data_IF_968709448211
#
_entry.id   IF_968709448211
#
_cell.length_a   1.000
_cell.length_b   1.000
_cell.length_c   1.000
_cell.angle_alpha   90.00
_cell.angle_beta   90.00
_cell.angle_gamma   90.00
#
_symmetry.space_group_name_H-M   'P 1'
#
loop_
_entity.id
_entity.type
_entity.pdbx_description
1 polymer ?
#
# COMPACT_ATOMS: atom_id res chain seq x y z
N UNK A 1 -14.70 14.29 6.96
CA UNK A 1 -15.28 12.88 6.92
C UNK A 1 -15.85 12.29 7.90
N UNK A 2 -17.40 12.41 8.13
CA UNK A 2 -17.60 11.19 9.17
C UNK A 2 -17.61 10.21 8.94
N UNK A 3 -17.91 8.91 9.87
CA UNK A 3 -17.96 7.96 9.53
C UNK A 3 -19.16 7.17 9.06
N UNK A 4 -20.42 8.16 8.73
CA UNK A 4 -21.30 7.71 7.80
C UNK A 4 -21.37 7.45 6.71
N UNK A 5 -20.43 9.11 5.97
CA UNK A 5 -20.38 9.14 4.60
C UNK A 5 -18.92 8.70 4.52
N UNK A 6 -17.62 7.13 5.23
CA UNK A 6 -17.14 6.85 4.84
C UNK A 6 -17.83 5.68 4.28
N UNK A 7 -19.08 4.99 5.30
CA UNK A 7 -19.56 3.58 4.97
C UNK A 7 -20.59 4.07 4.08
N UNK A 8 -21.23 5.26 3.68
CA UNK A 8 -21.59 5.28 2.30
C UNK A 8 -20.94 5.49 0.96
N UNK A 9 -19.71 5.98 0.96
CA UNK A 9 -18.64 5.92 -0.03
C UNK A 9 -18.08 4.23 -0.24
N UNK A 10 -17.78 3.63 0.85
CA UNK A 10 -17.46 2.01 0.55
C UNK A 10 -18.51 1.36 0.12
N UNK A 11 -19.68 1.28 0.23
CA UNK A 11 -21.05 0.70 -0.07
C UNK A 11 -20.82 1.10 -1.73
N UNK A 12 -20.29 1.76 -2.13
CA UNK A 12 -20.03 2.03 -3.85
C UNK A 12 -18.99 1.64 -4.35
N UNK A 13 -18.13 0.46 -3.26
CA UNK A 13 -17.04 -0.32 -3.76
C UNK A 13 -17.54 -1.34 -4.50
N UNK A 14 -17.99 -1.55 -6.06
CA UNK A 14 -18.12 -2.31 -6.95
C UNK A 14 -17.44 -3.94 -6.36
N UNK A 15 -18.39 -5.17 -7.25
CA UNK A 15 -16.58 -6.75 -7.20
C UNK A 15 -16.44 -6.01 -7.93
N UNK A 16 -14.98 -6.69 -8.39
CA UNK A 16 -14.25 -7.17 -9.64
C UNK A 16 -15.45 -7.68 -10.96
N UNK A 17 -15.03 -7.23 -11.99
CA UNK A 17 -15.57 -7.18 -13.23
C UNK A 17 -14.77 -8.80 -13.99
N UNK A 18 -15.96 -9.63 -13.85
CA UNK A 18 -15.01 -11.17 -14.00
C UNK A 18 -15.25 -11.69 -15.27
N UNK A 19 -16.33 -10.30 -16.44
CA UNK A 19 -16.09 -10.66 -18.04
C UNK A 19 -15.51 -9.78 -18.68
N UNK A 20 -14.55 -8.79 -17.86
CA UNK A 20 -13.43 -8.46 -18.04
C UNK A 20 -12.11 -9.14 -18.14
N UNK A 21 -12.05 -9.85 -17.36
CA UNK A 21 -11.27 -10.51 -16.54
C UNK A 21 -10.34 -11.73 -17.54
N UNK A 22 -11.99 -12.59 -17.99
CA UNK A 22 -11.97 -13.46 -18.67
C UNK A 22 -11.72 -13.02 -19.90
N UNK A 23 -12.13 -11.52 -20.77
CA UNK A 23 -11.85 -11.11 -21.57
C UNK A 23 -10.16 -11.01 -22.15
N UNK A 24 -9.48 -10.48 -20.84
CA UNK A 24 -8.19 -10.45 -20.67
C UNK A 24 -7.45 -11.72 -20.95
N UNK A 25 -8.02 -12.47 -20.42
CA UNK A 25 -7.35 -14.24 -20.23
C UNK A 25 -7.61 -14.68 -21.64
N UNK A 26 -8.78 -14.72 -22.25
CA UNK A 26 -8.82 -14.90 -24.03
C UNK A 26 -7.89 -14.37 -24.78
N UNK A 27 -7.75 -12.89 -24.35
CA UNK A 27 -6.47 -12.00 -25.00
C UNK A 27 -5.02 -12.90 -25.07
N UNK A 28 -5.25 -12.77 -23.77
CA UNK A 28 -3.65 -13.96 -23.43
C UNK A 28 -3.83 -15.42 -23.69
N UNK A 29 -4.46 -15.92 -24.00
CA UNK A 29 -4.22 -17.44 -25.00
C UNK A 29 -4.47 -17.47 -26.66
N UNK A 30 -4.80 -16.33 -26.94
CA UNK A 30 -4.73 -16.09 -28.33
C UNK A 30 -3.23 -15.88 -28.70
N UNK A 31 -2.38 -15.15 -27.53
CA UNK A 31 -1.43 -14.83 -28.58
C UNK A 31 -0.22 -15.63 -28.48
N UNK A 32 0.40 -15.71 -29.25
CA UNK A 32 1.20 -16.60 -30.02
C UNK A 32 2.61 -17.26 -28.83
N UNK A 33 2.11 -18.42 -27.94
CA UNK A 33 3.35 -17.96 -26.88
C UNK A 33 2.70 -19.39 -26.28
N UNK A 34 3.71 -19.94 -24.65
CA UNK A 34 3.10 -20.84 -23.91
C UNK A 34 2.06 -20.53 -23.59
N UNK A 35 0.73 -21.26 -22.98
CA UNK A 35 -0.34 -20.94 -22.02
C UNK A 35 -0.11 -20.53 -20.45
N UNK A 36 -0.17 -19.71 -20.00
CA UNK A 36 0.29 -18.87 -18.82
C UNK A 36 2.01 -19.34 -18.84
N UNK A 37 2.76 -18.59 -19.71
CA UNK A 37 4.09 -18.78 -19.89
C UNK A 37 4.74 -17.71 -19.34
N UNK A 38 4.06 -16.41 -18.90
CA UNK A 38 4.17 -15.29 -17.92
C UNK A 38 4.18 -14.95 -16.65
N UNK A 39 2.93 -16.26 -16.42
CA UNK A 39 2.57 -16.68 -15.23
C UNK A 39 2.22 -15.71 -14.35
N UNK A 40 2.46 -14.57 -13.30
CA UNK A 40 2.33 -14.19 -12.22
C UNK A 40 1.74 -12.38 -13.37
N UNK A 41 2.46 -12.12 -14.25
CA UNK A 41 2.43 -11.05 -15.20
C UNK A 41 1.11 -10.89 -15.87
N UNK A 42 1.54 -12.12 -16.31
CA UNK A 42 -0.63 -12.85 -17.51
C UNK A 42 -1.58 -12.32 -16.28
N UNK A 43 -1.59 -12.81 -14.91
CA UNK A 43 -2.80 -12.67 -13.60
C UNK A 43 -2.75 -11.15 -13.58
N UNK A 44 -2.20 -10.33 -13.31
CA UNK A 44 -1.67 -9.05 -12.67
C UNK A 44 -2.94 -8.48 -14.01
N UNK A 45 -2.20 -8.50 -14.93
CA UNK A 45 -3.00 -7.76 -16.04
C UNK A 45 -4.59 -8.16 -16.10
N UNK A 46 -4.87 -9.47 -15.66
CA UNK A 46 -6.11 -9.92 -15.89
C UNK A 46 -6.84 -9.48 -14.49
N UNK A 47 -6.28 -9.38 -13.54
CA UNK A 47 -6.46 -8.40 -12.42
C UNK A 47 -6.74 -7.00 -12.83
N UNK A 48 -6.24 -6.61 -13.60
CA UNK A 48 -6.16 -4.67 -13.57
C UNK A 48 -7.69 -4.73 -14.78
N UNK A 49 -7.94 -5.74 -15.40
CA UNK A 49 -8.84 -5.59 -16.89
C UNK A 49 -9.91 -5.68 -15.52
N UNK A 50 -10.28 -6.59 -14.38
CA UNK A 50 -11.23 -7.34 -13.95
C UNK A 50 -11.51 -5.66 -12.97
N UNK A 51 -10.51 -5.28 -12.65
CA UNK A 51 -10.65 -3.98 -11.60
C UNK A 51 -11.26 -2.62 -12.25
N UNK A 52 -10.56 -2.21 -13.72
CA UNK A 52 -10.77 -1.65 -14.35
C UNK A 52 -12.45 -1.57 -15.61
N UNK A 53 -12.45 -2.80 -15.47
CA UNK A 53 -13.79 -2.89 -16.44
C UNK A 53 -13.65 -3.10 -17.80
N UNK A 54 -12.37 -3.35 -18.27
CA UNK A 54 -11.81 -3.83 -19.81
C UNK A 54 -10.40 -4.42 -19.58
N UNK A 55 -10.68 -5.07 -21.21
CA UNK A 55 -9.22 -5.79 -21.43
C UNK A 55 -8.33 -4.80 -22.11
N UNK A 56 -8.69 -3.74 -22.36
CA UNK A 56 -8.18 -2.82 -23.04
C UNK A 56 -7.41 -1.88 -22.04
N UNK A 57 -6.02 -2.30 -21.59
CA UNK A 57 -5.35 -1.57 -20.49
C UNK A 57 -4.46 -0.45 -20.51
N UNK A 58 -4.44 1.00 -20.57
CA UNK A 58 -3.30 1.87 -20.51
C UNK A 58 -3.27 1.82 -18.78
N UNK A 59 -1.63 2.37 -18.79
CA UNK A 59 -1.59 2.54 -17.34
C UNK A 59 -0.10 3.14 -17.27
N UNK A 60 -0.27 3.88 -18.62
CA UNK A 60 1.36 4.55 -18.92
C UNK A 60 0.98 5.88 -18.13
N UNK A 61 0.24 6.68 -16.68
CA UNK A 61 0.60 7.34 -16.32
C UNK A 61 0.60 6.93 -15.00
N UNK A 62 1.51 7.40 -14.36
CA UNK A 62 1.33 6.63 -12.87
C UNK A 62 1.91 7.33 -12.00
N UNK A 63 1.77 7.45 -10.76
CA UNK A 63 2.67 8.13 -9.39
C UNK A 63 2.44 7.19 -8.39
N UNK A 64 3.84 7.80 -7.40
CA UNK A 64 3.60 7.31 -6.42
C UNK A 64 3.40 8.05 -5.37
N UNK A 65 2.87 8.01 -4.34
CA UNK A 65 2.26 8.69 -3.16
C UNK A 65 3.29 8.51 -1.96
N UNK A 66 3.67 8.96 -1.63
CA UNK A 66 4.53 9.13 -0.19
C UNK A 66 4.19 9.99 0.94
N UNK A 67 3.38 9.10 1.74
CA UNK A 67 2.47 9.75 3.27
C UNK A 67 3.53 9.92 4.05
N UNK A 68 3.75 11.23 4.64
CA UNK A 68 4.71 11.48 5.73
C UNK A 68 3.56 11.60 7.05
N UNK A 69 4.22 10.73 7.86
CA UNK A 69 3.25 10.96 9.34
C UNK A 69 4.31 10.81 10.53
N UNK A 70 4.14 11.36 11.89
CA UNK A 70 5.00 11.40 13.19
C UNK A 70 3.90 10.49 13.92
N UNK A 71 4.76 9.40 14.46
CA UNK A 71 4.22 8.71 15.60
C UNK A 71 4.75 8.68 16.70
N UNK A 72 4.18 8.81 17.79
CA UNK A 72 4.26 9.18 18.90
C UNK A 72 5.15 8.57 19.68
N UNK A 73 4.83 6.83 19.49
CA UNK A 73 5.36 5.80 19.88
C UNK A 73 6.73 5.80 19.83
N UNK A 74 7.61 7.03 19.08
CA UNK A 74 8.92 7.17 18.84
C UNK A 74 9.63 7.46 20.70
N UNK A 75 9.05 8.16 21.65
CA UNK A 75 9.37 8.40 22.58
C UNK A 75 9.24 7.12 23.49
N UNK A 76 8.96 5.80 23.05
CA UNK A 76 9.54 4.31 23.63
C UNK A 76 10.71 4.33 22.84
N UNK A 77 11.77 4.99 22.41
CA UNK A 77 12.99 4.37 21.85
C UNK A 77 12.69 2.96 21.02
N UNK A 78 12.13 3.12 20.00
CA UNK A 78 11.62 2.11 19.38
C UNK A 78 12.33 1.91 17.56
N UNK A 79 12.57 3.29 17.56
CA UNK A 79 13.92 3.47 16.40
C UNK A 79 15.07 3.90 16.71
N UNK A 80 16.05 4.10 15.77
CA UNK A 80 17.36 4.33 15.80
C UNK A 80 17.32 6.32 16.30
N UNK A 81 16.34 6.54 15.42
CA UNK A 81 16.32 8.25 15.11
C UNK A 81 15.02 9.07 15.67
N UNK A 82 14.96 10.10 16.03
CA UNK A 82 14.57 10.57 16.12
C UNK A 82 13.00 10.95 14.77
N UNK A 83 11.70 11.62 15.19
CA UNK A 83 10.79 12.30 14.55
C UNK A 83 11.24 13.60 13.26
N UNK A 84 12.56 14.09 13.72
CA UNK A 84 13.26 15.20 12.74
C UNK A 84 13.39 14.60 11.71
N UNK A 85 13.91 13.28 11.32
CA UNK A 85 14.08 12.37 10.22
C UNK A 85 12.93 12.29 9.15
N UNK A 86 11.61 12.23 9.68
CA UNK A 86 10.16 11.95 8.98
C UNK A 86 10.23 13.21 7.62
N UNK A 87 10.51 14.50 9.17
CA UNK A 87 10.62 15.86 8.47
C UNK A 87 11.72 16.19 6.87
N UNK A 88 13.05 15.52 7.55
CA UNK A 88 13.98 15.57 6.80
C UNK A 88 13.96 15.04 5.35
N UNK A 89 13.44 14.06 5.28
CA UNK A 89 12.73 12.86 3.74
C UNK A 89 11.45 13.81 3.61
N UNK A 90 10.87 14.33 4.24
CA UNK A 90 9.99 14.98 3.30
C UNK A 90 9.98 16.24 2.48
N UNK A 91 11.27 17.02 3.07
CA UNK A 91 12.16 18.02 2.55
C UNK A 91 12.88 17.42 1.23
N UNK A 92 13.40 16.24 1.10
CA UNK A 92 14.19 15.78 0.30
C UNK A 92 13.52 14.81 -0.73
N UNK A 93 12.29 14.37 -0.65
CA UNK A 93 11.15 13.76 -0.98
C UNK A 93 10.82 15.01 -2.24
N UNK A 94 10.28 16.89 -1.65
CA UNK A 94 9.99 17.82 -2.10
C UNK A 94 10.89 18.11 -3.33
N UNK A 95 12.44 18.32 -3.10
CA UNK A 95 13.83 18.43 -3.69
C UNK A 95 13.75 16.55 -4.77
N UNK A 96 12.89 16.03 -4.92
CA UNK A 96 13.63 14.97 -5.82
C UNK A 96 14.83 14.36 -5.57
N UNK A 97 15.37 14.28 -4.53
CA UNK A 97 16.71 13.46 -3.60
C UNK A 97 16.55 12.24 -3.38
N UNK A 98 15.53 11.83 -2.67
CA UNK A 98 15.67 10.42 -2.12
C UNK A 98 15.85 9.04 -3.00
N UNK A 99 15.51 8.24 -2.31
CA UNK A 99 15.85 6.82 -3.21
C UNK A 99 14.28 6.49 -4.18
N UNK A 100 13.64 6.96 -3.81
CA UNK A 100 11.97 6.47 -4.57
C UNK A 100 11.80 7.17 -5.63
N UNK A 101 12.38 8.36 -5.46
CA UNK A 101 12.82 9.94 -6.80
C UNK A 101 13.34 9.55 -7.65
N UNK A 102 14.42 8.68 -7.46
CA UNK A 102 16.01 8.07 -8.28
C UNK A 102 14.43 6.97 -9.12
N UNK A 103 14.26 5.86 -8.47
CA UNK A 103 13.93 4.93 -8.81
C UNK A 103 12.51 5.41 -9.67
N UNK A 104 11.57 6.39 -9.16
CA UNK A 104 10.46 6.61 -9.83
C UNK A 104 10.67 7.20 -11.18
N UNK A 105 12.02 8.37 -11.21
CA UNK A 105 12.60 8.83 -12.59
C UNK A 105 12.97 7.52 -13.81
N UNK A 106 13.59 6.82 -13.46
CA UNK A 106 13.83 5.63 -13.93
C UNK A 106 12.58 4.90 -14.75
N UNK A 107 11.77 4.70 -13.71
CA UNK A 107 10.55 3.72 -13.93
C UNK A 107 9.27 5.01 -14.87
N UNK A 108 10.16 5.98 -15.14
CA UNK A 108 8.65 6.94 -16.02
C UNK A 108 7.31 7.35 -14.62
N UNK A 109 7.64 7.43 -13.39
CA UNK A 109 6.82 7.73 -12.48
C UNK A 109 6.67 8.88 -11.93
N UNK A 110 5.39 9.55 -11.55
CA UNK A 110 5.27 11.17 -10.68
C UNK A 110 5.70 10.55 -9.22
N UNK A 111 6.17 11.44 -8.48
CA UNK A 111 6.17 11.68 -7.10
C UNK A 111 5.45 12.79 -6.66
N UNK A 112 4.67 12.20 -5.05
CA UNK A 112 3.97 13.10 -4.67
C UNK A 112 4.29 12.52 -3.22
N UNK A 113 5.01 13.88 -2.30
CA UNK A 113 4.78 13.55 -1.00
C UNK A 113 3.34 14.57 -0.34
N UNK A 114 3.16 13.45 0.64
CA UNK A 114 1.93 14.19 1.36
C UNK A 114 2.12 14.28 2.58
N UNK A 115 1.50 15.42 3.40
CA UNK A 115 1.84 15.66 4.44
C UNK A 115 0.45 14.95 4.89
N UNK A 116 0.18 13.92 5.85
CA UNK A 116 -1.01 13.15 6.80
C UNK A 116 -0.44 13.69 8.15
N UNK A 117 0.41 14.10 8.61
CA UNK A 117 0.53 14.55 10.07
C UNK A 117 1.96 14.77 10.62
N UNK A 118 2.79 15.57 9.71
CA UNK A 118 3.86 15.76 10.50
C UNK A 118 4.39 16.69 11.34
N UNK A 119 4.95 16.95 12.60
CA UNK A 119 5.10 17.97 13.26
C UNK A 119 5.74 19.00 12.39
N UNK A 120 5.60 20.31 12.92
CA UNK A 120 6.07 21.31 12.64
C UNK A 120 5.30 22.31 11.51
N UNK A 121 5.89 23.38 10.97
CA UNK A 121 5.42 23.78 9.94
C UNK A 121 5.11 23.14 8.74
N UNK A 122 4.25 23.38 7.87
CA UNK A 122 4.32 22.56 6.53
C UNK A 122 5.73 22.89 5.49
N UNK A 123 5.81 21.81 4.88
CA UNK A 123 7.18 21.33 4.27
C UNK A 123 7.06 22.13 2.62
N UNK A 124 7.55 22.81 2.29
CA UNK A 124 7.26 23.24 0.81
C UNK A 124 7.08 22.53 0.08
N UNK A 125 6.47 22.18 -1.38
CA UNK A 125 6.80 21.36 -2.42
C UNK A 125 5.98 19.61 -1.62
N UNK A 126 5.29 19.53 -0.58
CA UNK A 126 4.89 18.84 0.05
C UNK A 126 3.26 19.13 0.19
N UNK A 127 2.48 17.62 -0.54
CA UNK A 127 0.95 18.21 -0.38
C UNK A 127 0.59 18.29 1.10
N UNK A 128 -0.25 18.83 1.67
CA UNK A 128 -0.73 19.14 2.70
C UNK A 128 -2.48 18.46 3.01
N UNK A 129 -2.37 17.09 3.37
CA UNK A 129 -3.48 16.58 4.01
C UNK A 129 -3.39 16.52 5.43
N UNK A 130 -2.85 17.15 6.24
CA UNK A 130 -2.48 17.06 8.14
C UNK A 130 -3.73 16.76 8.75
N UNK A 131 -3.67 15.90 9.59
CA UNK A 131 -4.70 15.64 9.97
C UNK A 131 -4.65 16.47 11.72
N UNK A 132 -3.39 15.91 11.67
CA UNK A 132 -2.44 16.57 13.34
C UNK A 132 -1.00 16.72 13.09
N UNK A 133 -0.66 17.56 14.72
CA UNK A 133 0.90 17.43 14.46
C UNK A 133 1.69 15.46 15.32
N UNK A 134 1.04 14.81 14.25
CA UNK A 134 1.70 13.44 14.64
C UNK A 134 0.63 13.07 15.35
N UNK A 135 0.76 11.72 15.64
CA UNK A 135 0.05 10.34 16.28
C UNK A 135 0.58 10.90 18.46
N UNK A 136 -0.69 10.73 18.81
CA UNK A 136 -0.12 10.20 20.58
C UNK A 136 0.72 9.03 20.99
N UNK A 137 1.49 8.81 21.71
CA UNK A 137 2.13 7.43 22.32
C UNK A 137 1.06 6.86 22.96
N UNK A 138 0.75 5.48 21.98
CA UNK A 138 -0.21 4.75 22.03
C UNK A 138 0.11 4.02 23.31
N UNK A 139 1.51 3.77 23.78
CA UNK A 139 1.93 2.82 25.31
C UNK A 139 0.67 3.73 26.15
N UNK A 140 0.41 4.69 26.40
CA UNK A 140 -0.07 5.94 27.23
C UNK A 140 -2.03 5.99 27.03
N UNK A 141 -2.42 5.30 26.08
CA UNK A 141 -3.68 5.96 25.84
C UNK A 141 -3.89 5.60 23.95
N UNK A 142 -4.72 5.91 23.42
CA UNK A 142 -5.33 6.23 21.82
C UNK A 142 -3.93 6.64 20.63
N UNK A 143 -3.73 6.30 19.73
CA UNK A 143 -2.28 6.86 19.10
C UNK A 143 -3.16 8.47 18.40
N UNK A 144 -4.74 8.24 18.15
CA UNK A 144 -5.67 9.06 17.59
C UNK A 144 -7.15 8.79 18.01
N UNK A 145 -7.93 9.74 18.09
CA UNK A 145 -9.03 9.59 17.78
C UNK A 145 -9.83 8.75 16.98
N UNK A 146 -11.07 8.16 17.20
CA UNK A 146 -11.21 7.63 15.86
C UNK A 146 -11.99 8.41 15.07
N UNK A 147 -12.34 9.53 15.53
CA UNK A 147 -12.58 10.74 14.52
C UNK A 147 -11.72 11.40 13.60
N UNK A 148 -10.39 11.29 13.83
CA UNK A 148 -8.90 11.51 13.33
C UNK A 148 -8.27 10.17 12.37
N UNK A 149 -8.83 9.20 12.37
CA UNK A 149 -8.51 8.16 11.94
C UNK A 149 -9.65 8.14 10.93
N UNK A 150 -11.19 7.88 10.88
CA UNK A 150 -12.10 8.37 9.51
C UNK A 150 -11.31 9.21 8.49
N UNK A 151 -11.06 10.75 9.46
CA UNK A 151 -10.68 11.46 7.94
C UNK A 151 -9.70 11.24 7.60
N UNK A 152 -8.70 10.32 8.50
CA UNK A 152 -7.14 10.10 7.33
C UNK A 152 -7.58 9.22 6.60
N UNK A 153 -8.64 8.39 7.05
CA UNK A 153 -8.73 7.43 5.26
C UNK A 153 -9.66 8.44 4.60
N UNK A 154 -10.01 9.11 4.96
CA UNK A 154 -11.17 10.13 4.10
C UNK A 154 -10.06 10.91 3.29
N UNK A 155 -8.82 11.28 3.58
CA UNK A 155 -8.13 12.05 2.59
C UNK A 155 -7.32 11.43 1.99
N UNK A 156 -7.33 10.10 2.10
CA UNK A 156 -6.93 8.91 1.20
C UNK A 156 -7.62 8.51 0.33
N UNK A 157 -8.70 8.61 0.27
CA UNK A 157 -10.03 8.48 -0.41
C UNK A 157 -9.95 9.09 -1.38
N UNK A 158 -9.72 10.56 -0.86
CA UNK A 158 -9.92 12.29 -1.66
C UNK A 158 -8.30 11.74 -2.61
N UNK A 159 -7.47 11.57 -2.00
CA UNK A 159 -6.35 11.82 -2.50
C UNK A 159 -6.33 10.95 -3.74
N UNK A 160 -7.04 9.26 -3.77
CA UNK A 160 -6.34 8.77 -4.48
C UNK A 160 -7.60 8.92 -6.01
N UNK A 161 -8.85 9.75 -5.80
CA UNK A 161 -9.96 9.93 -6.80
C UNK A 161 -9.38 11.29 -7.45
N UNK A 162 -9.00 11.96 -6.56
CA UNK A 162 -8.24 13.56 -7.41
C UNK A 162 -7.08 12.64 -8.46
N UNK A 163 -6.50 11.92 -7.99
CA UNK A 163 -5.29 11.67 -9.12
C UNK A 163 -5.98 10.78 -10.02
N UNK A 164 -6.90 9.85 -10.44
CA UNK A 164 -7.80 9.29 -10.80
C UNK A 164 -8.49 10.08 -12.15
N UNK A 165 -8.73 11.71 -11.56
CA UNK A 165 -9.68 12.82 -12.66
C UNK A 165 -8.33 13.32 -13.00
N UNK A 166 -7.47 13.82 -12.46
CA UNK A 166 -5.93 14.12 -13.01
C UNK A 166 -5.67 12.99 -14.00
N UNK A 167 -5.95 11.76 -14.70
CA UNK A 167 -5.63 10.95 -15.39
C UNK A 167 -4.17 10.14 -14.88
N UNK A 168 -4.40 9.95 -13.65
CA UNK A 168 -3.29 8.47 -13.14
C UNK A 168 -4.39 7.27 -13.45
N UNK A 169 -3.19 6.35 -14.14
CA UNK A 169 -3.55 4.95 -13.98
C UNK A 169 -3.00 4.31 -13.14
N UNK A 170 -2.43 4.34 -12.56
CA UNK A 170 -1.61 3.32 -11.56
C UNK A 170 -0.83 4.30 -10.39
N UNK A 171 -1.57 3.78 -9.41
CA UNK A 171 -0.95 4.72 -8.28
C UNK A 171 -0.23 3.61 -6.86
N UNK A 172 1.35 3.59 -6.55
CA UNK A 172 2.59 3.39 -6.11
C UNK A 172 2.17 3.85 -4.94
N UNK A 173 2.14 2.75 -3.75
CA UNK A 173 2.55 3.63 -2.09
C UNK A 173 3.66 3.50 -1.82
N UNK A 174 4.19 4.58 -0.68
CA UNK A 174 5.09 4.45 -0.33
C UNK A 174 4.30 5.30 0.89
N UNK A 175 5.28 5.76 2.11
CA UNK A 175 5.29 6.17 3.45
C UNK A 175 6.39 6.77 3.49
N UNK A 176 6.58 7.49 4.57
CA UNK A 176 7.97 8.15 5.48
C UNK A 176 7.21 8.52 7.39
N UNK A 177 7.58 8.09 8.18
CA UNK A 177 7.24 7.97 9.27
C UNK A 177 8.18 7.16 10.51
N UNK A 178 9.51 7.97 11.20
CA UNK A 178 10.03 7.34 12.20
C UNK A 178 8.44 6.63 13.37
N UNK A 179 8.99 5.32 13.08
CA UNK A 179 8.21 4.46 14.38
C UNK A 179 7.30 3.95 13.94
N UNK A 180 6.76 3.91 12.25
CA UNK A 180 5.31 3.43 11.59
C UNK A 180 5.61 1.79 11.32
N UNK A 181 6.73 1.24 11.35
CA UNK A 181 7.22 -0.62 11.52
C UNK A 181 6.22 -1.03 12.57
N UNK A 182 6.43 -0.22 13.82
CA UNK A 182 6.29 -0.27 15.20
C UNK A 182 4.30 -0.39 15.24
N UNK A 183 4.25 0.70 14.85
CA UNK A 183 2.41 1.01 14.53
C UNK A 183 1.96 0.14 13.92
N UNK A 184 2.79 -0.48 12.26
CA UNK A 184 2.66 -1.18 11.44
C UNK A 184 2.00 -2.89 12.11
N UNK A 185 2.87 -3.25 12.91
CA UNK A 185 3.42 -4.58 13.54
C UNK A 185 2.41 -4.83 14.63
N UNK A 186 1.62 -3.63 15.63
CA UNK A 186 0.96 -3.67 16.56
C UNK A 186 -0.35 -3.65 15.72
N UNK A 187 -0.91 -2.73 14.98
CA UNK A 187 -1.98 -3.10 14.05
C UNK A 187 -2.48 -4.72 12.96
N UNK A 188 -1.16 -4.91 12.75
CA UNK A 188 -1.42 -6.31 12.29
C UNK A 188 -1.26 -7.47 13.60
N UNK A 189 -0.68 -7.49 14.67
CA UNK A 189 -0.66 -8.30 15.29
C UNK A 189 -2.00 -8.55 16.01
N UNK A 190 -2.75 -7.59 16.14
CA UNK A 190 -4.62 -7.68 16.45
C UNK A 190 -5.20 -7.77 15.36
N UNK A 191 -4.97 -7.18 14.38
CA UNK A 191 -5.95 -8.03 13.10
C UNK A 191 -6.04 -9.01 12.72
N UNK A 192 -4.55 -9.73 12.96
CA UNK A 192 -4.23 -11.16 12.22
C UNK A 192 -4.45 -12.44 13.64
N UNK A 193 -4.80 -11.55 14.66
CA UNK A 193 -4.27 -12.49 16.22
C UNK A 193 -2.98 -13.24 16.59
N UNK A 194 -1.69 -12.64 15.71
CA UNK A 194 -0.97 -12.75 15.95
C UNK A 194 0.42 -12.66 17.00
N UNK A 195 0.87 -13.34 17.31
CA UNK A 195 2.27 -13.03 18.65
C UNK A 195 2.86 -11.64 18.14
N UNK A 196 2.99 -10.98 18.75
CA UNK A 196 3.71 -9.60 18.93
C UNK A 196 5.43 -9.86 18.58
N UNK A 197 5.70 -10.49 18.63
CA UNK A 197 7.02 -10.91 18.43
C UNK A 197 7.32 -11.55 17.35
N UNK A 198 6.43 -12.27 16.61
CA UNK A 198 6.31 -12.64 14.73
C UNK A 198 5.87 -12.08 13.97
N UNK A 199 5.35 -10.09 14.59
CA UNK A 199 5.24 -9.56 13.28
C UNK A 199 5.84 -8.55 14.14
N UNK A 200 6.75 -8.84 14.86
CA UNK A 200 7.66 -7.40 14.93
C UNK A 200 9.08 -7.81 13.97
N UNK A 201 9.45 -6.77 13.18
CA UNK A 201 10.64 -6.61 12.75
C UNK A 201 11.80 -5.32 13.56
N UNK A 202 13.04 -5.46 13.16
CA UNK A 202 14.04 -4.66 13.26
C UNK A 202 14.07 -3.45 12.42
N UNK A 203 13.22 -2.93 11.81
CA UNK A 203 12.74 -1.84 11.04
C UNK A 203 14.26 -1.18 10.51
N UNK A 204 14.55 -0.02 10.81
CA UNK A 204 15.99 0.15 10.21
C UNK A 204 17.07 -0.61 11.07
N UNK A 205 17.05 -1.45 11.40
CA UNK A 205 18.43 -2.03 11.75
C UNK A 205 18.51 -1.71 13.48
N UNK A 206 17.11 -1.78 14.15
CA UNK A 206 17.80 -1.76 15.80
C UNK A 206 18.35 -2.85 16.20
N UNK A 207 19.35 -2.47 17.17
CA UNK A 207 19.70 -3.71 18.14
C UNK A 207 18.55 -4.67 18.96
N UNK A 208 19.17 -5.64 19.35
CA UNK A 208 18.48 -7.16 20.26
C UNK A 208 17.52 -6.22 21.28
N UNK A 209 18.33 -5.02 21.97
CA UNK A 209 17.73 -4.80 23.06
C UNK A 209 16.58 -3.41 22.74
N UNK A 210 16.90 -3.14 21.27
CA UNK A 210 16.08 -2.28 20.84
C UNK A 210 14.63 -2.63 20.36
N UNK A 211 15.10 -4.18 19.47
CA UNK A 211 13.42 -5.17 19.40
C UNK A 211 12.67 -5.39 20.43
N UNK A 212 13.70 -5.47 21.36
CA UNK A 212 12.74 -5.87 22.66
C UNK A 212 12.45 -5.08 23.26
N UNK A 213 12.50 -4.12 23.59
CA UNK A 213 11.62 -2.55 23.49
C UNK A 213 10.61 -2.20 22.74
N UNK A 214 10.70 -2.71 21.58
CA UNK A 214 10.04 -2.51 20.53
C UNK A 214 8.51 -3.32 20.79
N UNK A 215 9.10 -4.41 20.89
CA UNK A 215 8.07 -5.60 21.52
C UNK A 215 7.02 -5.21 22.62
N UNK A 216 8.13 -4.66 23.96
CA UNK A 216 7.46 -4.77 25.05
C UNK A 216 6.21 -3.22 24.69
N UNK A 217 6.60 -2.05 24.01
CA UNK A 217 5.78 -1.05 23.67
C UNK A 217 4.62 -1.61 23.04
N UNK A 218 4.65 -2.64 22.16
CA UNK A 218 3.07 -2.78 21.38
C UNK A 218 2.59 -3.54 22.48
N UNK A 219 3.26 -4.76 23.26
CA UNK A 219 2.25 -5.15 24.27
C UNK A 219 1.80 -4.17 25.30
N UNK A 220 2.14 -3.18 25.80
CA UNK A 220 1.96 -2.40 26.17
C UNK A 220 1.04 -1.29 26.00
N UNK A 221 0.81 -1.10 24.56
CA UNK A 221 0.15 -0.67 23.83
C UNK A 221 -1.32 -1.11 23.43
N UNK A 222 -1.61 -2.73 23.18
CA UNK A 222 -2.66 -3.27 23.21
C UNK A 222 -3.21 -3.67 24.76
N UNK A 223 -2.77 -3.34 25.73
CA UNK A 223 -2.90 -3.70 26.93
C UNK A 223 -3.76 -2.79 27.16
N UNK A 224 -2.63 -1.26 26.99
CA UNK A 224 -3.69 0.31 27.54
C UNK A 224 -5.21 -0.16 26.59
N UNK A 225 -4.76 -0.03 25.46
CA UNK A 225 -6.13 0.10 24.86
C UNK A 225 -7.03 -1.17 24.15
N UNK A 226 -6.90 -2.01 24.62
CA UNK A 226 -7.54 -2.67 24.51
C UNK A 226 -8.64 -2.50 22.93
N UNK A 227 -7.68 -2.51 21.92
CA UNK A 227 -8.20 -2.97 20.87
C UNK A 227 -9.47 -3.85 20.27
N UNK A 228 -10.67 -3.73 19.57
CA UNK A 228 -11.21 -4.63 19.11
C UNK A 228 -10.97 -5.00 17.86
N UNK A 229 -10.12 -6.54 18.05
CA UNK A 229 -9.90 -6.94 15.99
C UNK A 229 -10.93 -7.09 15.58
N UNK A 230 -12.07 -6.51 15.52
CA UNK A 230 -13.45 -6.91 14.43
C UNK A 230 -13.55 -6.05 14.10
N UNK A 231 -13.33 -4.54 14.74
CA UNK A 231 -13.06 -3.76 14.35
C UNK A 231 -12.06 -2.04 13.86
N UNK A 232 -12.05 -2.57 12.49
CA UNK A 232 -11.00 -1.98 11.97
C UNK A 232 -10.14 -0.63 12.67
N UNK A 233 -11.19 0.32 12.35
CA UNK A 233 -11.10 1.66 12.84
C UNK A 233 -10.87 2.13 14.54
N UNK A 234 -11.24 1.15 15.08
CA UNK A 234 -11.16 1.17 16.67
C UNK A 234 -9.37 0.46 16.42
N UNK A 235 -8.98 -0.30 15.85
CA UNK A 235 -7.67 -0.52 15.65
C UNK A 235 -6.63 0.22 15.48
N UNK A 236 -7.07 0.85 14.05
CA UNK A 236 -6.39 2.00 13.48
C UNK A 236 -6.40 3.12 14.40
N UNK A 237 -7.18 3.89 15.15
CA UNK A 237 -7.43 4.91 16.03
C UNK A 237 -6.43 4.61 17.12
N UNK A 238 -6.55 3.47 17.92
CA UNK A 238 -5.92 3.15 18.95
C UNK A 238 -4.42 2.90 18.96
N UNK A 239 -3.50 2.32 17.47
CA UNK A 239 -2.78 1.54 17.12
C UNK A 239 -1.89 1.69 16.11
N UNK A 240 -2.58 2.66 15.75
CA UNK A 240 -2.35 3.16 13.77
C UNK A 240 -1.41 4.47 14.02
N UNK A 241 -1.23 4.82 12.71
CA UNK A 241 -0.44 6.16 12.47
C UNK A 241 -1.11 6.80 11.09
N UNK A 242 -1.07 7.87 11.16
CA UNK A 242 -1.92 9.00 9.70
C UNK A 242 -1.68 8.42 8.87
N UNK A 243 0.11 7.73 8.33
CA UNK A 243 0.43 7.51 7.20
C UNK A 243 -0.30 6.03 6.64
N UNK A 244 -0.36 4.97 7.53
CA UNK A 244 -1.13 3.93 7.60
C UNK A 244 -2.54 3.57 7.74
N UNK A 245 -3.54 4.45 7.92
CA UNK A 245 -4.47 5.13 7.83
C UNK A 245 -5.16 6.11 6.61
N UNK A 246 -4.07 7.19 6.27
CA UNK A 246 -4.20 7.67 4.52
C UNK A 246 -3.63 6.67 3.76
N UNK A 247 -2.82 5.30 3.68
CA UNK A 247 -2.48 4.65 2.87
C UNK A 247 -3.81 3.27 2.75
N UNK A 248 -4.71 3.41 4.21
CA UNK A 248 -6.10 2.60 3.80
C UNK A 248 -6.41 3.43 2.65
N UNK A 249 -6.40 4.59 3.16
CA UNK A 249 -7.73 5.70 2.14
C UNK A 249 -7.30 4.91 0.86
N UNK A 250 -6.02 4.84 0.47
CA UNK A 250 -5.51 5.47 -0.99
C UNK A 250 -6.18 3.87 -1.24
N UNK A 251 -6.09 2.84 -0.91
CA UNK A 251 -6.51 1.45 -1.39
C UNK A 251 -7.98 1.89 -1.62
N UNK A 252 -8.86 1.82 -0.77
CA UNK A 252 -10.41 2.51 -0.74
C UNK A 252 -10.93 3.63 -1.98
N UNK A 253 -9.82 4.61 -1.92
CA UNK A 253 -9.96 5.27 -3.47
C UNK A 253 -9.55 4.82 -4.27
N UNK A 254 -8.22 4.08 -4.69
CA UNK A 254 -8.34 3.39 -6.01
C UNK A 254 -9.36 2.33 -6.41
N UNK A 255 -10.23 1.63 -5.39
CA UNK A 255 -11.02 0.63 -5.59
C UNK A 255 -12.11 1.24 -6.37
N UNK A 256 -12.56 2.44 -5.74
CA UNK A 256 -13.65 3.35 -6.47
C UNK A 256 -13.65 3.90 -7.35
N UNK A 257 -12.04 4.39 -7.86
CA UNK A 257 -11.60 4.87 -8.99
C UNK A 257 -11.69 4.04 -9.80
N UNK A 258 -11.07 2.54 -9.73
CA UNK A 258 -10.68 1.45 -10.81
C UNK A 258 -9.33 1.59 -10.81
N UNK A 259 -8.47 2.50 -9.90
CA UNK A 259 -7.50 2.19 -10.64
C UNK A 259 -6.46 1.35 -9.59
N UNK A 260 -5.34 0.54 -9.98
CA UNK A 260 -4.85 -0.66 -9.69
C UNK A 260 -3.91 0.62 -8.86
N UNK A 261 -3.37 -0.29 -7.21
CA UNK A 261 -2.85 0.37 -6.52
C UNK A 261 -1.76 -0.59 -6.03
N UNK A 262 -0.67 0.29 -6.01
CA UNK A 262 1.17 -0.97 -5.98
C UNK A 262 0.88 -0.70 -4.52
N UNK A 263 0.87 -1.69 -3.67
CA UNK A 263 1.53 -1.94 -2.30
C UNK A 263 2.86 -2.19 -2.36
N UNK A 264 4.07 -1.30 -1.96
CA UNK A 264 4.78 -1.13 -1.06
C UNK A 264 5.55 -2.57 -0.47
N UNK A 265 6.09 -2.22 0.60
CA UNK A 265 6.45 -3.16 1.95
C UNK A 265 5.68 -4.01 2.62
N UNK A 266 5.72 -4.19 3.86
CA UNK A 266 5.46 -4.33 5.20
C UNK A 266 4.02 -3.03 5.76
N UNK A 267 4.49 -2.00 5.53
CA UNK A 267 3.56 -0.89 5.98
C UNK A 267 2.63 -0.99 5.45
N UNK A 268 2.44 -0.77 3.95
CA UNK A 268 1.82 -0.46 3.12
C UNK A 268 0.61 -1.85 2.46
N UNK A 269 1.24 -2.94 2.78
CA UNK A 269 0.43 -4.16 2.96
C UNK A 269 -1.02 -4.15 4.50
N UNK A 270 0.14 -3.69 5.19
CA UNK A 270 -0.79 -3.49 6.63
C UNK A 270 -2.14 -2.44 6.28
N UNK A 271 -1.75 -1.10 5.52
CA UNK A 271 -2.70 -0.25 5.13
C UNK A 271 -3.56 -1.42 4.26
N UNK A 272 -3.40 -1.72 2.97
CA UNK A 272 -3.69 -2.45 2.07
C UNK A 272 -4.96 -3.62 3.04
N UNK A 273 -4.42 -4.53 4.10
CA UNK A 273 -5.29 -5.29 5.04
C UNK A 273 -6.41 -4.33 5.83
N UNK A 274 -6.36 -3.49 6.08
CA UNK A 274 -7.08 -2.51 7.03
C UNK A 274 -8.19 -2.21 5.68
N UNK A 275 -8.19 -1.74 4.65
CA UNK A 275 -8.81 -1.40 3.48
C UNK A 275 -9.82 -2.48 2.85
N UNK A 276 -9.14 -3.93 2.75
CA UNK A 276 -9.74 -5.02 2.45
C UNK A 276 -10.40 -5.45 3.98
N UNK A 277 -10.53 -5.06 5.34
CA UNK A 277 -11.35 -5.46 6.24
C UNK A 277 -12.52 -4.58 6.54
N UNK A 278 -12.02 -2.99 6.25
CA UNK A 278 -13.35 -1.74 6.05
C UNK A 278 -13.99 -2.56 4.87
N UNK A 279 -13.42 -3.21 3.82
CA UNK A 279 -14.61 -3.32 2.61
C UNK A 279 -13.28 -4.64 1.55
N UNK A 280 -14.21 -5.36 2.01
CA UNK A 280 -13.66 -6.57 1.17
C UNK A 280 -13.59 -6.44 -0.41
N UNK A 281 -14.51 -6.00 -0.36
CA UNK A 281 -14.11 -5.75 -2.63
C UNK A 281 -13.39 -4.77 -3.18
N UNK A 282 -12.85 -3.90 -1.82
CA UNK A 282 -11.51 -3.29 -1.98
C UNK A 282 -10.02 -4.06 -2.58
N UNK A 283 -10.08 -5.40 -1.94
CA UNK A 283 -8.95 -6.49 -2.32
C UNK A 283 -9.23 -6.45 -3.71
N UNK A 284 -9.71 -5.78 -5.10
CA UNK A 284 -9.43 -5.42 -6.05
C UNK A 284 -8.68 -4.94 -6.73
N UNK A 285 -8.59 -3.81 -5.90
CA UNK A 285 -7.63 -2.54 -6.72
C UNK A 285 -6.20 -2.93 -5.57
N UNK A 286 -5.77 -3.78 -4.79
CA UNK A 286 -4.84 -3.98 -4.22
C UNK A 286 -3.66 -5.16 -4.97
N UNK A 287 -2.89 -4.55 -5.28
CA UNK A 287 -1.59 -4.99 -6.19
C UNK A 287 -0.34 -5.12 -5.15
N UNK A 288 0.29 -6.71 -4.77
CA UNK A 288 1.43 -6.89 -4.43
C UNK A 288 2.74 -6.69 -5.13
N UNK A 289 3.51 -6.06 -4.84
CA UNK A 289 4.63 -5.37 -5.52
C UNK A 289 6.03 -6.40 -4.98
N UNK A 290 6.21 -6.57 -3.84
CA UNK A 290 7.00 -6.96 -3.31
C UNK A 290 6.99 -7.73 -2.36
N UNK A 291 7.81 -8.86 -1.60
CA UNK A 291 7.96 -9.10 -0.28
C UNK A 291 9.08 -8.37 0.28
N UNK A 292 8.82 -7.53 1.28
CA UNK A 292 9.23 -6.95 2.03
C UNK A 292 10.35 -7.40 2.98
N UNK A 293 11.91 -7.54 3.64
CA UNK A 293 12.79 -8.19 4.35
C UNK A 293 11.69 -8.11 5.71
N UNK A 294 11.01 -7.27 6.39
CA UNK A 294 10.22 -7.66 7.13
C UNK A 294 9.49 -8.85 7.68
N UNK A 295 9.46 -9.54 9.13
CA UNK A 295 9.41 -10.63 8.94
C UNK A 295 7.70 -11.04 8.83
N UNK A 296 6.77 -10.41 9.24
CA UNK A 296 5.73 -10.20 9.00
C UNK A 296 5.22 -9.69 7.57
N UNK A 297 5.60 -9.62 7.18
CA UNK A 297 5.41 -8.92 5.38
C UNK A 297 4.61 -10.51 5.12
N UNK A 298 4.96 -11.56 4.84
CA UNK A 298 4.50 -12.83 4.04
C UNK A 298 3.68 -12.76 4.66
N UNK A 299 3.08 -13.23 5.98
CA UNK A 299 2.25 -13.33 7.04
C UNK A 299 0.69 -12.28 6.20
N UNK A 300 1.11 -11.03 5.95
CA UNK A 300 0.07 -10.37 5.90
C UNK A 300 -0.17 -10.11 4.74
N UNK A 301 0.74 -10.51 3.34
CA UNK A 301 0.26 -10.99 2.06
C UNK A 301 -0.33 -12.12 2.02
N UNK A 302 -0.09 -13.51 2.66
CA UNK A 302 -0.96 -14.40 2.35
C UNK A 302 -2.26 -14.29 3.36
N UNK A 303 -2.41 -13.51 3.98
CA UNK A 303 -4.02 -12.72 4.76
C UNK A 303 -4.76 -12.22 3.82
N UNK A 304 -3.89 -10.92 3.09
CA UNK A 304 -4.86 -10.30 1.59
C UNK A 304 -4.74 -11.48 0.46
N UNK A 305 -4.50 -12.81 0.56
CA UNK A 305 -4.53 -13.83 -0.88
C UNK A 305 -3.97 -12.85 -2.07
N UNK A 306 -2.63 -12.17 -1.71
CA UNK A 306 -1.57 -11.29 -2.72
C UNK A 306 -0.60 -12.23 -2.65
N UNK A 307 -0.03 -12.99 -3.75
CA UNK A 307 1.24 -13.20 -4.25
C UNK A 307 2.28 -11.72 -4.66
N UNK A 308 3.49 -11.53 -4.15
CA UNK A 308 4.04 -10.18 -4.81
C UNK A 308 4.98 -11.45 -6.38
N UNK A 309 5.29 -9.71 -6.88
CA UNK A 309 5.86 -10.21 -8.18
C UNK A 309 7.49 -10.01 -7.91
N UNK A 310 8.14 -9.55 -6.62
CA UNK A 310 9.57 -9.43 -6.82
C UNK A 310 9.38 -9.75 -5.32
N UNK A 311 10.90 -10.72 -4.65
CA UNK A 311 11.37 -11.09 -3.55
C UNK A 311 12.79 -10.73 -3.54
N UNK A 312 13.39 -9.68 -3.55
CA UNK A 312 14.42 -9.45 -3.26
C UNK A 312 15.51 -8.60 -1.92
N UNK A 313 14.66 -8.67 -1.06
CA UNK A 313 15.00 -8.25 0.39
C UNK A 313 15.05 -6.82 0.34
N UNK A 314 14.48 -6.17 -0.53
CA UNK A 314 14.08 -4.75 -0.10
C UNK A 314 13.58 -4.63 1.33
N UNK A 315 13.81 -3.60 1.77
CA UNK A 315 13.35 -3.07 3.58
C UNK A 315 13.52 -1.64 3.38
N UNK A 316 13.73 -0.75 2.13
CA UNK A 316 13.62 0.98 2.61
C UNK A 316 12.71 1.78 2.74
N UNK A 317 11.10 0.84 2.40
CA UNK A 317 10.36 1.90 2.53
C UNK A 317 9.92 3.21 1.43
N UNK A 318 9.61 4.18 1.61
CA UNK A 318 9.43 5.20 0.54
C UNK A 318 8.58 5.27 -0.57
N UNK A 319 8.18 3.84 -1.06
CA UNK A 319 7.80 3.39 -2.01
C UNK A 319 8.39 2.55 -2.91
N UNK A 320 9.74 2.68 -2.85
CA UNK A 320 10.55 1.83 -3.84
C UNK A 320 10.47 0.11 -4.32
N UNK A 321 10.07 -0.02 -3.60
CA UNK A 321 9.40 -1.65 -4.17
C UNK A 321 8.11 -1.87 -4.92
N UNK A 322 7.67 -0.82 -4.32
CA UNK A 322 6.32 -0.89 -5.44
C UNK A 322 6.77 0.07 -6.75
N UNK A 323 7.57 1.10 -7.04
CA UNK A 323 7.95 1.43 -7.86
C UNK A 323 9.03 0.54 -8.50
N UNK A 324 10.02 -0.67 -8.00
CA UNK A 324 10.69 -1.30 -8.75
C UNK A 324 9.89 -2.12 -9.07
N UNK A 325 8.98 -2.47 -9.38
CA UNK A 325 7.84 -3.52 -9.69
C UNK A 325 7.31 -2.78 -11.53
N UNK A 326 7.31 -1.16 -11.06
CA UNK A 326 6.63 -0.87 -12.57
C UNK A 326 7.35 -1.38 -14.19
N UNK A 327 8.22 -1.62 -14.45
CA UNK A 327 9.23 -2.46 -15.30
C UNK A 327 8.76 -3.17 -15.62
N UNK A 328 8.25 -4.18 -14.33
CA UNK A 328 7.51 -5.69 -14.91
C UNK A 328 5.87 -5.55 -15.63
N UNK A 329 5.12 -4.30 -15.31
CA UNK A 329 4.14 -4.04 -15.69
C UNK A 329 4.35 -3.54 -17.09
N UNK A 330 5.19 -2.79 -16.89
CA UNK A 330 5.53 -2.43 -18.65
C UNK A 330 6.05 -3.60 -19.54
N UNK A 331 6.42 -4.56 -19.42
CA UNK A 331 7.09 -5.97 -19.83
C UNK A 331 6.07 -6.58 -20.61
N UNK A 332 4.83 -6.77 -19.15
CA UNK A 332 3.91 -7.76 -19.17
C UNK A 332 2.46 -6.87 -20.47
N UNK A 333 2.53 -5.32 -20.30
CA UNK A 333 1.72 -4.30 -21.14
C UNK A 333 2.58 -4.61 -22.92
N UNK A 334 3.47 -4.61 -23.01
CA UNK A 334 4.41 -4.58 -24.67
C UNK A 334 4.08 -5.91 -24.81
N UNK A 335 4.23 -6.81 -23.70
CA UNK A 335 3.69 -8.49 -24.92
C UNK A 335 2.46 -8.79 -24.57
N UNK A 336 1.46 -8.32 -24.06
CA UNK A 336 -0.19 -8.14 -24.65
C UNK A 336 -0.95 -7.16 -25.40
N UNK A 337 0.12 -6.48 -25.64
CA UNK A 337 -0.82 -5.25 -26.81
C UNK A 337 0.39 -5.94 -28.24
N UNK A 338 1.49 -6.25 -28.05
CA UNK A 338 2.63 -5.99 -29.28
C UNK A 338 2.76 -7.31 -29.67
N UNK A 339 2.15 -8.70 -28.95
CA UNK A 339 2.90 -9.90 -29.12
C UNK A 339 1.67 -10.34 -30.40
N UNK A 340 1.90 -10.81 -31.51
CA UNK A 340 1.13 -11.50 -32.34
C UNK A 340 0.20 -12.59 -32.21
N UNK A 341 -0.90 -13.05 -32.81
CA UNK A 341 -1.49 -13.70 -32.74
C UNK A 341 -1.47 -14.85 -33.09
N UNK A 342 -1.57 -16.81 -32.98
CA UNK A 342 -1.67 -17.61 -33.39
C UNK A 342 -2.26 -17.80 -34.52
N UNK A 343 -3.47 -16.74 -34.76
CA UNK A 343 -3.86 -17.16 -35.88
C UNK A 343 -3.13 -15.93 -36.82
N UNK A 344 -2.32 -14.68 -36.50
CA UNK A 344 -1.63 -14.01 -37.47
C UNK A 344 -0.28 -15.17 -37.33
N UNK A 345 0.19 -15.70 -36.96
CA UNK A 345 1.19 -16.40 -37.09
C UNK A 345 0.67 -17.86 -37.81
N UNK A 346 0.19 -18.12 -38.11
CA UNK A 346 -0.36 -18.94 -39.09
C UNK A 346 -0.24 -20.50 -38.11
N UNK A 347 -0.09 -20.46 -37.01
CA UNK A 347 0.17 -21.22 -35.77
C UNK A 347 -0.67 -22.13 -35.65
N UNK A 348 -1.41 -23.40 -35.35
CA UNK A 348 -2.61 -23.72 -34.24
C UNK A 348 -2.40 -23.60 -32.84
N UNK A 349 -3.19 -22.89 -32.55
CA UNK A 349 -3.16 -22.37 -31.10
C UNK A 349 -3.36 -23.91 -29.71
N UNK A 350 -2.63 -23.36 -29.25
CA UNK A 350 -2.18 -24.43 -27.77
C UNK A 350 -3.62 -24.91 -26.99
N UNK A 351 -3.99 -26.39 -26.91
CA UNK A 351 -5.00 -26.63 -25.93
C UNK A 351 -4.29 -27.13 -24.64
N UNK A 352 -4.57 -26.88 -23.67
CA UNK A 352 -4.79 -27.42 -22.25
C UNK A 352 -4.56 -28.32 -22.26
N UNK A 353 -3.33 -29.39 -21.50
CA UNK A 353 -2.97 -30.29 -21.57
C UNK A 353 -3.17 -30.69 -20.32
N UNK A 354 -4.44 -31.67 -19.63
CA UNK A 354 -4.75 -31.87 -18.22
C UNK A 354 -4.20 -32.42 -17.88
#
# INVERSE_FOLDING_TARGET
MTETELNALLAGITPANEAARAAAHAHWASLAKPLGGLGRLETMLEDAAALTGSAELDLSRRVVVVLCADNGVVAQGVSQTGQEVTRAVAENLAMRRTSVCQMARAAHCDVVPVDMGMAGEPVPGVRSCRIAAGTADFTQGPAMSRAEAVQAVGEGIALARELAEDGYRLIATGEMGIGNTTTSSAVAAVLLGQPVELMTGRGAGLSDEGLARKVDAICRGILCNEPDPEDTLDVLAKLGGFDIAGLCGVFLGGALAGVPVLADGFISGVAALCAVRLCPAAAKAVFASHCSAEPAARIVLEALGKAPLITAGLHLGEGTGAVASIPLWDMALAVYGGCYSFAEGGIAPYTPQC
#
